data_IF_696353759472
#
_entry.id   IF_696353759472
#
_cell.length_a   1.000
_cell.length_b   1.000
_cell.length_c   1.000
_cell.angle_alpha   90.00
_cell.angle_beta   90.00
_cell.angle_gamma   90.00
#
_symmetry.space_group_name_H-M   'P 1'
#
loop_
_entity.id
_entity.type
_entity.pdbx_description
1 polymer ?
#
# COMPACT_ATOMS: atom_id res chain seq x y z
N UNK A 1 14.07 28.64 -19.80
CA UNK A 1 12.99 27.92 -20.30
C UNK A 1 12.97 26.75 -19.76
N UNK A 2 11.66 26.29 -19.36
CA UNK A 2 11.03 25.25 -18.80
C UNK A 2 11.24 24.21 -18.95
N UNK A 3 11.88 23.03 -18.04
CA UNK A 3 12.29 21.88 -17.89
C UNK A 3 11.08 21.20 -17.27
N UNK A 4 10.12 20.70 -17.80
CA UNK A 4 8.59 20.15 -17.31
C UNK A 4 8.79 18.93 -17.01
N UNK A 5 8.59 18.84 -15.78
CA UNK A 5 9.41 17.59 -15.13
C UNK A 5 8.63 16.68 -15.48
N UNK A 6 9.01 15.88 -16.49
CA UNK A 6 9.03 14.30 -17.55
C UNK A 6 9.05 13.34 -16.92
N UNK A 7 8.03 12.35 -15.91
CA UNK A 7 8.48 11.29 -15.60
C UNK A 7 8.78 10.63 -14.36
N UNK A 8 8.17 10.73 -13.14
CA UNK A 8 8.27 10.64 -11.98
C UNK A 8 7.47 9.34 -11.74
N UNK A 9 8.01 8.48 -12.54
CA UNK A 9 7.49 7.24 -12.46
C UNK A 9 8.15 5.81 -11.72
N UNK A 10 7.41 5.38 -11.36
CA UNK A 10 7.51 4.08 -10.67
C UNK A 10 7.75 3.19 -11.40
N UNK A 11 8.92 1.77 -10.90
CA UNK A 11 9.68 1.20 -11.89
C UNK A 11 7.78 -0.09 -11.88
N UNK A 12 7.66 -0.45 -12.69
CA UNK A 12 6.56 -1.27 -13.09
C UNK A 12 6.64 -2.84 -13.82
N UNK A 13 7.17 -3.89 -13.21
CA UNK A 13 6.63 -5.05 -13.93
C UNK A 13 4.99 -5.46 -14.59
N UNK A 14 5.92 -5.33 -15.66
CA UNK A 14 4.02 -6.07 -16.62
C UNK A 14 3.82 -7.75 -16.32
N UNK A 15 4.50 -7.91 -15.94
CA UNK A 15 4.48 -9.59 -15.83
C UNK A 15 3.30 -9.31 -14.76
N UNK A 16 3.20 -8.66 -13.76
CA UNK A 16 2.40 -8.47 -12.67
C UNK A 16 1.02 -8.25 -12.75
N UNK A 17 0.64 -7.86 -14.09
CA UNK A 17 -1.00 -7.03 -14.53
C UNK A 17 -2.03 -8.11 -13.78
N UNK A 18 -2.25 -9.09 -14.59
CA UNK A 18 -2.94 -10.05 -14.55
C UNK A 18 -3.00 -10.55 -13.39
N UNK A 19 -2.05 -11.11 -12.20
CA UNK A 19 -1.83 -11.20 -10.91
C UNK A 19 -2.52 -9.85 -10.15
N UNK A 20 -2.23 -8.81 -10.47
CA UNK A 20 -3.16 -7.34 -10.03
C UNK A 20 -4.52 -7.68 -10.09
N UNK A 21 -5.22 -7.68 -11.20
CA UNK A 21 -6.41 -8.18 -11.38
C UNK A 21 -7.08 -8.99 -10.74
N UNK A 22 -6.34 -10.05 -10.77
CA UNK A 22 -7.23 -11.31 -9.57
C UNK A 22 -7.11 -10.80 -8.17
N UNK A 23 -5.88 -10.53 -7.87
CA UNK A 23 -6.26 -9.76 -5.98
C UNK A 23 -7.50 -8.24 -6.05
N UNK A 24 -7.55 -7.93 -6.94
CA UNK A 24 -8.24 -6.73 -6.81
C UNK A 24 -9.68 -7.31 -6.58
N UNK A 25 -9.62 -8.26 -7.52
CA UNK A 25 -11.18 -9.16 -7.27
C UNK A 25 -11.42 -9.75 -6.09
N UNK A 26 -10.19 -10.59 -5.68
CA UNK A 26 -10.11 -11.29 -4.53
C UNK A 26 -9.11 -10.85 -3.60
N UNK A 27 -9.74 -9.73 -2.74
CA UNK A 27 -9.21 -8.85 -1.94
C UNK A 27 -9.38 -9.74 -0.37
N UNK A 28 -8.63 -9.45 0.52
CA UNK A 28 -9.28 -10.46 1.99
C UNK A 28 -10.28 -9.77 2.65
N UNK A 29 -10.29 -9.69 3.63
CA UNK A 29 -11.42 -9.27 4.42
C UNK A 29 -11.16 -8.42 5.13
N UNK A 30 -9.92 -8.30 6.02
CA UNK A 30 -8.80 -7.09 6.53
C UNK A 30 -8.95 -6.29 5.13
N UNK A 31 -8.26 -6.62 4.17
CA UNK A 31 -8.39 -5.60 2.64
C UNK A 31 -9.51 -4.99 2.16
N UNK A 32 -10.90 -5.57 2.48
CA UNK A 32 -12.05 -4.88 2.49
C UNK A 32 -12.39 -3.90 3.07
N UNK A 33 -12.13 -4.23 4.27
CA UNK A 33 -12.40 -2.98 5.84
C UNK A 33 -12.04 -2.34 5.64
N UNK A 34 -10.06 -2.14 5.41
CA UNK A 34 -9.72 -1.04 5.41
C UNK A 34 -9.93 -0.22 3.87
N UNK A 35 -10.22 -0.72 2.74
CA UNK A 35 -10.64 -0.54 1.79
C UNK A 35 -11.90 0.41 1.82
N UNK A 36 -13.19 -0.13 2.05
CA UNK A 36 -14.35 0.15 1.97
C UNK A 36 -14.76 1.46 3.34
N UNK A 37 -13.76 1.05 4.41
CA UNK A 37 -14.36 2.00 5.93
C UNK A 37 -13.45 3.00 5.77
N UNK A 38 -12.20 3.44 5.04
CA UNK A 38 -11.78 4.38 5.18
C UNK A 38 -11.12 4.93 3.80
N UNK A 39 -10.34 3.70 3.14
CA UNK A 39 -9.48 4.30 2.03
C UNK A 39 -10.49 4.71 0.45
N UNK A 40 -11.53 4.47 0.34
CA UNK A 40 -12.24 4.72 -0.80
C UNK A 40 -12.80 5.60 -0.85
N UNK A 41 -13.16 6.26 0.70
CA UNK A 41 -13.63 7.77 0.79
C UNK A 41 -12.92 8.76 0.95
N UNK A 42 -11.83 8.59 1.55
CA UNK A 42 -10.74 9.55 1.02
C UNK A 42 -10.41 9.28 -0.58
N UNK A 43 -10.61 8.21 -1.32
CA UNK A 43 -10.15 8.35 -2.28
C UNK A 43 -10.93 9.05 -3.55
N UNK A 44 -12.37 9.16 -3.07
CA UNK A 44 -12.64 10.19 -3.73
C UNK A 44 -13.35 11.65 -3.37
N UNK A 45 -12.42 11.93 -1.92
CA UNK A 45 -12.21 13.06 -1.75
C UNK A 45 -11.46 13.87 -1.66
N UNK A 46 -10.32 13.15 -1.63
CA UNK A 46 -8.92 14.31 -1.11
C UNK A 46 -7.63 14.11 -2.20
N UNK A 47 -8.09 12.09 -2.20
CA UNK A 47 -6.25 11.47 -2.97
C UNK A 47 -6.89 10.54 -3.88
N UNK A 48 -5.94 10.26 -4.96
CA UNK A 48 -6.17 9.24 -5.48
C UNK A 48 -5.32 7.90 -4.53
N UNK A 49 -6.44 6.88 -4.80
CA UNK A 49 -5.81 5.61 -3.77
C UNK A 49 -5.79 4.73 -4.88
N UNK A 50 -4.66 3.82 -5.16
CA UNK A 50 -4.38 2.58 -6.12
C UNK A 50 -4.75 1.54 -5.02
N UNK A 51 -5.26 0.10 -5.64
CA UNK A 51 -5.33 -1.10 -4.69
C UNK A 51 -4.33 -2.10 -5.90
N UNK A 52 -4.06 -2.98 -5.29
CA UNK A 52 -2.99 -3.85 -5.89
C UNK A 52 -2.38 -3.46 -6.97
N UNK A 53 -1.13 -2.46 -6.67
CA UNK A 53 -0.21 -1.78 -7.12
C UNK A 53 0.77 -2.17 -7.41
N UNK A 54 1.65 -2.93 -8.48
CA UNK A 54 2.86 -3.19 -9.11
C UNK A 54 3.48 -2.03 -8.72
N UNK A 55 4.69 -1.81 -8.10
CA UNK A 55 5.33 -1.17 -7.92
C UNK A 55 6.92 -2.33 -7.48
N UNK A 56 8.47 -2.10 -9.03
CA UNK A 56 9.11 -2.08 -9.25
C UNK A 56 8.37 -4.08 -9.39
N UNK A 57 9.37 -4.88 -8.64
CA UNK A 57 8.61 -6.47 -8.49
C UNK A 57 7.52 -6.81 -7.47
N UNK A 58 7.29 -6.25 -6.84
CA UNK A 58 6.16 -6.31 -6.04
C UNK A 58 5.00 -5.68 -6.47
N UNK A 59 3.94 -6.39 -5.97
CA UNK A 59 2.78 -5.92 -5.95
C UNK A 59 2.40 -5.43 -4.30
N UNK A 60 2.20 -3.89 -4.27
CA UNK A 60 1.44 -3.15 -3.02
C UNK A 60 -0.26 -3.46 -3.25
N UNK A 61 -0.54 -3.95 -1.06
CA UNK A 61 -2.55 -3.99 -1.50
C UNK A 61 -2.70 -2.15 -1.75
N UNK A 62 -1.83 -1.27 -1.46
CA UNK A 62 -2.88 0.12 -1.76
C UNK A 62 -1.27 1.42 -1.45
N UNK A 63 -1.94 2.45 -2.71
CA UNK A 63 -0.58 2.97 -3.05
C UNK A 63 -1.33 4.44 -2.79
N UNK A 64 -0.73 5.74 -2.41
CA UNK A 64 -1.40 6.90 -2.77
C UNK A 64 0.00 7.74 -3.49
N UNK A 65 -0.14 8.52 -4.21
CA UNK A 65 1.02 8.68 -5.52
C UNK A 65 1.25 9.99 -4.78
N UNK A 66 0.44 11.24 -4.86
CA UNK A 66 0.19 12.13 -4.22
C UNK A 66 1.60 12.25 -2.64
N UNK A 67 1.19 11.27 -2.22
CA UNK A 67 2.07 11.57 -0.74
C UNK A 67 2.88 10.56 -0.42
N UNK A 68 3.39 9.64 -1.47
CA UNK A 68 4.74 8.77 -1.38
C UNK A 68 4.21 7.66 -0.67
N UNK A 69 3.03 7.03 -0.05
CA UNK A 69 2.45 6.11 0.79
C UNK A 69 1.99 4.89 0.57
N UNK A 70 2.67 3.69 0.61
CA UNK A 70 2.19 2.84 0.45
C UNK A 70 1.34 2.33 1.85
N UNK A 71 0.69 1.29 1.57
CA UNK A 71 -0.29 0.79 3.17
C UNK A 71 0.10 -0.91 2.44
N UNK A 72 0.22 -1.65 3.51
CA UNK A 72 0.11 -3.34 3.73
C UNK A 72 -0.89 -3.42 4.48
N UNK A 73 -1.51 -4.54 4.31
CA UNK A 73 -2.09 -5.31 4.91
C UNK A 73 -1.26 -6.53 5.44
N UNK A 74 -0.57 -6.81 6.70
CA UNK A 74 0.08 -7.44 6.63
C UNK A 74 -0.68 -9.08 7.21
N UNK A 75 -0.83 -10.44 6.43
CA UNK A 75 -0.85 -11.34 6.89
C UNK A 75 0.26 -11.68 7.84
N UNK A 76 -0.35 -13.47 8.62
CA UNK A 76 0.66 -13.87 9.41
C UNK A 76 1.93 -14.08 8.90
N UNK A 77 2.97 -13.61 9.41
CA UNK A 77 4.54 -13.33 9.21
C UNK A 77 4.66 -14.83 8.83
N UNK A 78 5.57 -14.76 7.97
CA UNK A 78 6.07 -16.49 7.68
C UNK A 78 7.61 -16.64 9.13
N UNK A 79 7.57 -16.88 9.69
CA UNK A 79 8.84 -16.69 10.61
C UNK A 79 10.18 -17.31 10.31
N UNK A 80 9.96 -18.07 9.05
CA UNK A 80 11.46 -18.39 9.11
C UNK A 80 12.65 -17.47 8.40
N UNK A 81 13.36 -17.55 8.20
CA UNK A 81 14.79 -16.74 8.35
C UNK A 81 14.76 -16.12 6.94
N UNK A 82 13.79 -17.03 5.87
CA UNK A 82 13.98 -16.52 4.80
C UNK A 82 12.85 -15.29 4.64
N UNK A 83 11.40 -15.70 4.90
CA UNK A 83 10.45 -15.19 4.95
C UNK A 83 11.18 -13.56 5.55
N UNK A 84 11.97 -13.71 6.75
CA UNK A 84 12.01 -12.18 7.08
C UNK A 84 13.08 -11.12 6.29
N UNK A 85 14.28 -12.04 5.64
CA UNK A 85 14.91 -11.58 5.00
C UNK A 85 14.10 -10.70 3.69
N UNK A 86 13.41 -11.42 3.25
CA UNK A 86 12.91 -10.83 1.74
C UNK A 86 11.78 -9.75 2.31
N UNK A 87 11.11 -9.82 3.64
CA UNK A 87 10.22 -8.54 3.69
C UNK A 87 11.09 -7.64 4.43
N UNK A 88 12.63 -7.49 4.77
CA UNK A 88 13.22 -6.27 5.07
C UNK A 88 14.03 -6.08 3.79
N UNK A 89 13.83 -6.69 2.88
CA UNK A 89 14.70 -6.48 1.18
C UNK A 89 13.68 -5.48 0.73
N UNK A 90 12.24 -6.32 0.46
CA UNK A 90 11.35 -5.25 0.09
C UNK A 90 11.23 -4.26 0.33
N UNK A 91 10.94 -4.09 2.21
CA UNK A 91 11.14 -2.73 2.88
C UNK A 91 12.14 -2.04 2.34
N UNK A 92 13.31 -2.31 2.15
CA UNK A 92 14.02 -1.50 1.76
C UNK A 92 14.47 -0.95 0.43
N UNK A 93 14.05 -1.62 -0.56
CA UNK A 93 13.85 -1.38 -1.76
C UNK A 93 12.41 -0.40 -2.23
N UNK A 94 11.31 -0.34 -1.14
CA UNK A 94 10.26 0.52 -1.62
C UNK A 94 10.64 1.39 -0.83
N UNK A 95 11.13 1.82 0.03
CA UNK A 95 11.89 2.89 0.64
C UNK A 95 12.96 3.80 -0.27
N UNK A 96 14.08 2.69 -0.57
CA UNK A 96 14.79 3.30 -1.87
C UNK A 96 14.25 4.27 -3.16
N UNK A 97 12.89 3.38 -3.08
CA UNK A 97 12.17 4.83 -4.15
C UNK A 97 11.64 5.41 -4.01
N UNK A 98 11.69 6.26 -2.27
CA UNK A 98 11.20 7.07 -1.69
C UNK A 98 9.91 7.22 -1.52
N UNK A 99 9.29 6.12 -0.87
CA UNK A 99 8.28 5.88 -0.65
C UNK A 99 8.19 5.51 1.43
N UNK A 100 6.94 5.68 1.73
CA UNK A 100 6.46 5.55 3.08
C UNK A 100 5.68 3.97 3.14
N UNK A 101 6.17 3.02 3.74
CA UNK A 101 5.75 2.29 3.62
C UNK A 101 5.12 2.08 4.89
N UNK A 102 3.76 1.84 5.41
CA UNK A 102 2.81 1.69 5.91
C UNK A 102 2.37 0.48 6.64
N UNK A 103 2.26 -0.44 7.43
CA UNK A 103 1.72 -1.96 7.57
C UNK A 103 0.92 -2.34 9.31
N UNK A 104 -0.30 -2.70 8.38
CA UNK A 104 -1.25 -2.72 9.47
C UNK A 104 -1.53 -4.50 9.91
N UNK A 105 -1.62 -4.93 11.09
CA UNK A 105 -1.81 -6.49 10.49
C UNK A 105 -3.40 -6.80 11.29
N UNK A 106 -3.61 -8.06 10.59
CA UNK A 106 -4.91 -8.39 9.83
C UNK A 106 -6.08 -7.83 11.38
N UNK A 107 -5.16 -8.51 12.60
CA UNK A 107 -5.64 -8.35 13.97
C UNK A 107 -5.80 -6.62 14.43
N UNK A 108 -5.27 -5.48 14.03
CA UNK A 108 -5.52 -4.51 13.75
C UNK A 108 -6.55 -3.89 13.47
N UNK A 109 -6.66 -4.48 11.66
CA UNK A 109 -7.73 -3.89 11.24
C UNK A 109 -9.22 -5.02 11.39
N UNK A 110 -9.35 -6.30 11.96
CA UNK A 110 -10.44 -6.55 12.43
C UNK A 110 -11.00 -6.15 13.33
N UNK A 111 -9.79 -6.09 14.86
CA UNK A 111 -10.12 -5.51 16.19
C UNK A 111 -9.96 -4.41 16.88
N UNK A 112 -8.74 -3.39 16.14
CA UNK A 112 -8.70 -2.33 16.12
C UNK A 112 -9.02 -1.26 15.01
N UNK A 113 -9.98 -1.35 14.57
CA UNK A 113 -10.00 -0.94 13.23
C UNK A 113 -9.93 1.04 13.65
N UNK A 114 -10.64 1.24 14.75
CA UNK A 114 -10.81 2.77 14.98
C UNK A 114 -9.29 3.20 15.05
N UNK A 115 -8.53 2.54 16.03
CA UNK A 115 -7.18 2.80 16.04
C UNK A 115 -6.35 3.26 14.77
N UNK A 116 -6.76 1.88 14.08
CA UNK A 116 -5.39 2.29 12.39
C UNK A 116 -6.41 3.34 11.61
N UNK A 117 -7.86 3.90 11.73
CA UNK A 117 -8.03 4.82 10.70
C UNK A 117 -7.78 6.27 11.33
N UNK A 118 -7.47 6.57 13.28
CA UNK A 118 -6.65 8.30 13.78
C UNK A 118 -4.95 7.49 12.95
N UNK A 119 -4.33 6.33 12.86
CA UNK A 119 -2.91 6.33 12.59
C UNK A 119 -2.94 7.03 10.92
N UNK A 120 -3.68 6.21 9.99
CA UNK A 120 -4.18 6.81 8.84
C UNK A 120 -4.49 8.37 8.63
N UNK A 121 -5.26 8.55 9.71
CA UNK A 121 -5.63 10.04 9.09
C UNK A 121 -4.75 11.00 10.00
N UNK A 122 -3.64 10.68 10.80
CA UNK A 122 -3.01 11.53 11.17
C UNK A 122 -1.87 11.69 10.01
N UNK A 123 -1.51 10.00 9.28
CA UNK A 123 -0.51 10.10 8.62
C UNK A 123 -0.71 10.71 6.93
N UNK A 124 -1.84 10.86 6.92
CA UNK A 124 -2.19 11.15 5.36
C UNK A 124 -2.61 12.54 5.43
N UNK A 125 -2.36 13.41 6.71
CA UNK A 125 -2.52 15.33 6.99
C UNK A 125 -3.84 15.25 6.60
N UNK A 126 -4.78 14.01 7.44
CA UNK A 126 -6.43 14.61 7.39
C UNK A 126 -6.65 14.28 8.91
N UNK A 127 -6.69 15.90 9.53
CA UNK A 127 -7.34 16.13 10.82
C UNK A 127 -8.87 16.81 10.45
#
# INVERSE_FOLDING_TARGET
MNIIQLNNRLPYNLKLKEKTKELRKNMTEPEKKIWFGFLRNISNSKFRVYRQRPINNFIVDFYIPKLKIVIEVDGETHFDEAGIAYDEERTQILEGLGLKVLRFTNKDIMENFDVVCRELEKELGIN
#
